data_IF_364631057426
#
_entry.id   IF_364631057426
#
_cell.length_a   1.000
_cell.length_b   1.000
_cell.length_c   1.000
_cell.angle_alpha   90.00
_cell.angle_beta   90.00
_cell.angle_gamma   90.00
#
_symmetry.space_group_name_H-M   'P 1'
#
loop_
_entity.id
_entity.type
_entity.pdbx_description
1 polymer ?
#
# COMPACT_ATOMS: atom_id res chain seq x y z
N UNK A 1 18.14 -60.39 0.61
CA UNK A 1 17.72 -59.22 -0.63
C UNK A 1 16.47 -58.78 -0.62
N UNK A 2 16.34 -57.52 -0.06
CA UNK A 2 14.67 -56.95 0.09
C UNK A 2 15.10 -55.35 -0.41
N UNK A 3 15.72 -54.90 -1.46
CA UNK A 3 16.07 -53.08 -1.98
C UNK A 3 14.69 -52.78 -1.87
N UNK A 4 14.19 -51.85 -1.73
CA UNK A 4 12.48 -51.18 -1.62
C UNK A 4 12.37 -49.65 -1.18
N UNK A 5 13.19 -49.03 -1.74
CA UNK A 5 13.06 -47.55 -2.34
C UNK A 5 12.41 -46.42 -1.25
N UNK A 6 13.04 -45.95 -0.38
CA UNK A 6 12.72 -44.61 0.38
C UNK A 6 12.35 -43.42 -0.35
N UNK A 7 11.35 -43.17 -0.79
CA UNK A 7 10.69 -41.81 -1.92
C UNK A 7 10.70 -40.86 -0.53
N UNK A 8 11.88 -39.85 -0.66
CA UNK A 8 11.80 -38.66 0.07
C UNK A 8 11.18 -37.59 -1.07
N UNK A 9 9.63 -37.31 -1.00
CA UNK A 9 9.47 -36.16 -1.56
C UNK A 9 9.87 -34.83 -0.74
N UNK A 10 10.56 -34.32 -1.52
CA UNK A 10 11.57 -32.77 -0.95
C UNK A 10 9.99 -31.89 -1.36
N UNK A 11 9.46 -31.61 -0.99
CA UNK A 11 8.49 -30.43 -1.46
C UNK A 11 9.24 -29.31 -0.79
N UNK A 12 9.88 -28.38 -2.09
CA UNK A 12 10.71 -27.20 -1.62
C UNK A 12 9.24 -26.25 -1.91
N UNK A 13 8.71 -25.85 -0.42
CA UNK A 13 8.13 -24.36 -0.54
C UNK A 13 9.14 -23.37 -0.92
N UNK A 14 8.41 -22.91 -2.48
CA UNK A 14 9.01 -21.94 -3.17
C UNK A 14 8.48 -20.64 -1.98
N UNK A 15 8.85 -20.45 -0.86
CA UNK A 15 8.31 -19.25 -0.21
C UNK A 15 8.19 -18.24 -1.10
N UNK A 16 6.81 -17.74 -2.30
CA UNK A 16 6.81 -16.82 -2.86
C UNK A 16 6.46 -16.02 -1.81
N UNK A 17 7.09 -14.05 -1.52
CA UNK A 17 6.19 -13.20 -1.24
C UNK A 17 5.23 -13.00 -1.34
N UNK A 18 4.05 -13.07 -0.84
CA UNK A 18 2.84 -12.80 -1.00
C UNK A 18 2.24 -11.03 -1.20
N UNK A 19 2.71 -10.27 -1.92
CA UNK A 19 2.91 -9.01 -1.73
C UNK A 19 1.65 -8.35 -2.68
N UNK A 20 0.62 -9.05 -2.27
CA UNK A 20 -0.42 -8.64 -3.13
C UNK A 20 -1.26 -8.81 -1.95
N UNK A 21 -1.38 -7.94 -0.45
CA UNK A 21 -2.53 -7.25 -0.12
C UNK A 21 -1.97 -6.39 0.17
N UNK A 22 -1.67 -4.82 -1.03
CA UNK A 22 -2.29 -3.45 -0.76
C UNK A 22 -3.22 -3.29 -0.94
N UNK A 23 -4.24 -3.91 0.39
CA UNK A 23 -6.06 -3.04 0.49
C UNK A 23 -5.99 -1.63 0.82
N UNK A 24 -5.72 -1.34 -0.09
CA UNK A 24 -6.05 0.58 -0.64
C UNK A 24 -6.13 0.28 -2.45
N UNK A 25 -7.75 0.82 -2.50
CA UNK A 25 -7.72 0.94 -3.98
C UNK A 25 -7.25 1.93 -4.76
N UNK A 26 -5.85 2.24 -4.93
CA UNK A 26 -5.05 3.06 -5.30
C UNK A 26 -5.40 2.65 -7.12
N UNK A 27 -5.87 3.55 -7.51
CA UNK A 27 -5.88 3.94 -9.51
C UNK A 27 -3.99 4.02 -9.73
N UNK A 28 -3.14 2.77 -9.56
CA UNK A 28 -1.76 3.18 -10.42
C UNK A 28 -2.46 2.31 -11.19
N UNK A 29 -1.98 3.58 -12.18
CA UNK A 29 -1.50 3.25 -13.81
C UNK A 29 -1.25 1.57 -13.92
N UNK A 30 -2.11 0.82 -14.40
CA UNK A 30 -1.88 -0.48 -14.93
C UNK A 30 -1.10 -0.27 -15.94
N UNK A 31 0.81 -0.80 -15.98
CA UNK A 31 1.19 -1.07 -17.12
C UNK A 31 1.25 -2.67 -17.66
N UNK A 32 0.29 -2.72 -18.84
CA UNK A 32 0.13 -4.41 -19.22
C UNK A 32 1.77 -5.17 -19.85
N UNK A 33 1.71 -6.37 -19.96
CA UNK A 33 3.19 -7.19 -20.44
C UNK A 33 2.87 -6.51 -21.90
N UNK A 34 2.29 -6.72 -22.91
CA UNK A 34 2.29 -6.76 -23.76
C UNK A 34 2.76 -4.85 -24.48
N UNK A 35 2.97 -3.97 -23.78
CA UNK A 35 3.34 -2.87 -23.83
C UNK A 35 4.46 -3.05 -23.34
N UNK A 36 4.45 -3.72 -22.07
CA UNK A 36 6.22 -3.41 -21.34
C UNK A 36 7.14 -4.09 -22.49
N UNK A 37 6.73 -5.95 -22.78
CA UNK A 37 7.58 -5.89 -23.58
C UNK A 37 7.96 -5.65 -24.82
N UNK A 38 6.95 -5.10 -25.56
CA UNK A 38 7.88 -4.24 -26.39
C UNK A 38 8.31 -3.30 -26.25
N UNK A 39 8.01 -2.37 -25.87
CA UNK A 39 8.55 -0.68 -25.64
C UNK A 39 9.49 -0.78 -24.53
N UNK A 40 9.14 -1.38 -23.48
CA UNK A 40 10.14 -1.30 -22.52
C UNK A 40 11.46 -2.38 -22.64
N UNK A 41 11.14 -3.58 -22.39
CA UNK A 41 12.24 -4.56 -22.82
C UNK A 41 12.51 -4.81 -24.27
N UNK A 42 11.82 -3.86 -25.59
CA UNK A 42 12.37 -4.26 -26.48
C UNK A 42 12.17 -5.66 -27.56
N UNK A 43 11.20 -6.21 -26.80
CA UNK A 43 11.40 -7.78 -27.49
C UNK A 43 10.49 -7.74 -28.54
N UNK A 44 10.74 -8.81 -29.55
CA UNK A 44 10.18 -8.83 -31.02
C UNK A 44 8.33 -9.16 -30.34
N UNK A 45 7.50 -9.01 -30.85
CA UNK A 45 6.09 -9.66 -30.94
C UNK A 45 5.86 -11.17 -30.82
N UNK A 46 6.65 -11.38 -31.25
CA UNK A 46 6.23 -13.05 -31.13
C UNK A 46 6.95 -13.97 -30.11
N UNK A 47 7.86 -13.00 -29.50
CA UNK A 47 8.53 -13.19 -28.22
C UNK A 47 7.92 -13.13 -27.47
N UNK A 48 7.12 -12.10 -27.10
CA UNK A 48 5.81 -11.23 -26.31
C UNK A 48 4.57 -12.07 -26.31
N UNK A 49 4.25 -12.67 -27.01
CA UNK A 49 3.15 -13.64 -27.60
C UNK A 49 3.31 -14.74 -26.71
N UNK A 50 4.63 -15.35 -26.58
CA UNK A 50 5.23 -16.19 -25.81
C UNK A 50 5.03 -16.30 -24.13
N UNK A 51 4.39 -15.19 -23.58
CA UNK A 51 4.85 -15.08 -22.60
C UNK A 51 5.45 -16.14 -21.74
N UNK A 52 7.50 -16.11 -22.08
CA UNK A 52 7.82 -17.54 -21.04
C UNK A 52 7.91 -16.75 -19.96
N UNK A 53 8.22 -18.32 -18.83
CA UNK A 53 8.02 -17.76 -17.30
C UNK A 53 9.39 -16.58 -16.87
N UNK A 54 10.44 -16.94 -17.84
CA UNK A 54 11.37 -15.82 -17.24
C UNK A 54 10.43 -14.49 -17.68
N UNK A 55 9.94 -14.10 -18.80
CA UNK A 55 9.56 -13.02 -19.03
C UNK A 55 8.33 -12.09 -18.54
N UNK A 56 7.83 -12.63 -17.92
CA UNK A 56 6.73 -13.14 -16.45
C UNK A 56 7.40 -12.70 -15.65
N UNK A 57 8.49 -13.41 -15.48
CA UNK A 57 8.88 -12.90 -13.95
C UNK A 57 9.67 -11.27 -14.20
N UNK A 58 10.50 -10.68 -15.17
CA UNK A 58 11.12 -9.69 -15.43
C UNK A 58 10.01 -9.08 -15.54
N UNK A 59 8.81 -9.27 -16.36
CA UNK A 59 7.52 -8.37 -16.21
C UNK A 59 7.12 -7.67 -14.47
N UNK A 60 7.11 -8.82 -13.90
CA UNK A 60 6.63 -8.36 -12.38
C UNK A 60 7.67 -8.01 -11.55
N UNK A 61 8.70 -8.17 -12.05
CA UNK A 61 9.94 -7.27 -11.06
C UNK A 61 10.09 -5.85 -11.47
N UNK A 62 9.49 -5.47 -12.59
CA UNK A 62 9.74 -4.07 -13.09
C UNK A 62 8.24 -3.34 -12.93
N UNK A 63 7.45 -4.38 -12.20
CA UNK A 63 6.02 -3.72 -11.82
C UNK A 63 6.30 -3.37 -10.57
N UNK A 64 6.96 -4.35 -9.84
CA UNK A 64 7.15 -3.91 -8.41
C UNK A 64 7.98 -2.70 -8.15
N UNK A 65 8.92 -2.57 -9.60
CA UNK A 65 9.82 -1.56 -9.15
C UNK A 65 9.42 -0.01 -9.51
N UNK A 66 7.53 -0.02 -10.13
CA UNK A 66 7.09 1.15 -10.14
C UNK A 66 6.21 1.46 -9.09
N UNK A 67 5.40 0.56 -8.90
CA UNK A 67 4.50 0.57 -8.03
C UNK A 67 5.48 0.87 -6.36
N UNK A 68 6.87 0.57 -6.53
CA UNK A 68 7.53 0.56 -5.25
C UNK A 68 7.05 2.44 -4.80
N UNK A 69 7.08 3.33 -6.07
CA UNK A 69 7.27 4.77 -5.94
C UNK A 69 5.73 5.25 -6.19
N UNK A 70 4.84 4.52 -7.46
CA UNK A 70 3.88 5.15 -7.54
C UNK A 70 2.41 5.22 -6.41
N UNK A 71 2.34 4.21 -5.55
CA UNK A 71 1.45 4.10 -4.61
C UNK A 71 1.98 5.40 -3.26
N UNK A 72 3.29 5.50 -2.95
CA UNK A 72 3.32 6.65 -1.73
C UNK A 72 2.82 7.99 -2.75
N UNK A 73 3.11 8.13 -3.83
CA UNK A 73 2.66 8.88 -4.02
C UNK A 73 1.00 9.39 -4.35
N UNK A 74 0.84 8.35 -4.91
CA UNK A 74 -0.49 8.39 -4.44
C UNK A 74 -1.50 8.48 -2.96
N UNK A 75 -0.87 8.01 -2.39
CA UNK A 75 -1.19 8.31 -0.81
C UNK A 75 -1.35 9.75 -0.30
N UNK A 76 -0.08 9.88 -0.67
CA UNK A 76 0.06 11.54 -0.44
C UNK A 76 -0.94 12.63 -1.48
N UNK A 77 -1.25 12.55 -2.50
CA UNK A 77 -1.68 13.24 -2.89
C UNK A 77 -3.58 12.86 -2.94
N UNK A 78 -4.19 11.77 -2.40
CA UNK A 78 -5.18 11.21 -1.90
C UNK A 78 -5.48 11.85 -0.18
N UNK A 79 -4.67 11.67 0.47
CA UNK A 79 -4.51 12.37 1.73
C UNK A 79 -4.68 13.78 1.82
N UNK A 80 -3.91 14.93 0.77
CA UNK A 80 -3.90 16.38 0.57
C UNK A 80 -5.31 16.94 0.24
N UNK A 81 -5.82 15.97 -0.69
CA UNK A 81 -7.60 16.30 -1.72
C UNK A 81 -8.01 16.10 0.20
N UNK A 82 -8.00 15.12 0.61
CA UNK A 82 -9.04 15.21 2.06
C UNK A 82 -9.14 16.18 2.31
N UNK A 83 -7.92 16.45 3.37
CA UNK A 83 -7.33 17.72 4.17
C UNK A 83 -8.08 18.57 3.33
N UNK A 84 -7.99 19.12 2.14
CA UNK A 84 -8.41 19.90 1.66
C UNK A 84 -10.01 20.38 1.41
N UNK A 85 -10.75 19.11 1.37
CA UNK A 85 -12.02 19.19 1.79
C UNK A 85 -12.56 19.09 3.17
N UNK A 86 -11.74 18.79 4.09
CA UNK A 86 -12.10 18.82 5.64
C UNK A 86 -12.03 20.15 6.31
N UNK A 87 -11.08 20.95 5.37
CA UNK A 87 -10.79 22.28 6.08
C UNK A 87 -12.15 23.06 5.06
N UNK A 88 -12.48 23.09 3.87
CA UNK A 88 -13.29 23.44 3.37
C UNK A 88 -14.53 23.30 4.02
N UNK A 89 -14.84 21.93 4.31
CA UNK A 89 -16.18 21.75 5.37
C UNK A 89 -16.32 22.40 6.68
N UNK A 90 -14.89 22.56 7.05
CA UNK A 90 -15.04 23.50 8.47
C UNK A 90 -14.63 24.84 8.26
N UNK A 91 -14.49 25.37 7.46
CA UNK A 91 -14.67 26.75 7.44
C UNK A 91 -15.73 27.41 8.20
N UNK A 92 -14.82 28.06 9.01
CA UNK A 92 -15.63 29.17 9.77
C UNK A 92 -16.48 29.98 9.30
N UNK A 93 -16.27 30.66 8.34
CA UNK A 93 -16.77 31.54 7.61
C UNK A 93 -18.30 30.89 6.85
N UNK A 94 -18.35 29.06 6.66
CA UNK A 94 -19.36 29.02 5.99
C UNK A 94 -20.44 28.23 7.17
N UNK A 95 -19.46 27.81 7.94
CA UNK A 95 -20.00 27.58 9.72
C UNK A 95 -19.10 27.56 10.58
N UNK A 96 -20.39 29.03 10.85
CA UNK A 96 -19.43 29.55 12.10
C UNK A 96 -19.68 28.73 13.22
N UNK A 97 -18.63 28.62 14.28
CA UNK A 97 -18.98 27.82 15.53
C UNK A 97 -20.48 28.54 16.03
N UNK A 98 -20.96 27.53 16.59
CA UNK A 98 -22.41 27.79 17.82
C UNK A 98 -21.55 28.46 18.75
N UNK A 99 -21.19 29.09 18.99
CA UNK A 99 -20.45 29.55 20.34
C UNK A 99 -21.61 28.87 21.38
N UNK A 100 -20.81 27.94 22.36
CA UNK A 100 -21.30 28.16 23.84
C UNK A 100 -19.65 28.30 24.33
N UNK A 101 -19.21 29.20 24.17
CA UNK A 101 -17.71 29.14 24.69
C UNK A 101 -17.55 28.90 26.52
N UNK A 102 -18.77 28.89 26.95
CA UNK A 102 -18.88 28.71 28.49
C UNK A 102 -18.44 27.34 28.81
N UNK A 103 -18.87 26.46 28.39
CA UNK A 103 -18.47 24.39 28.28
C UNK A 103 -17.12 24.25 27.89
N UNK A 104 -16.43 24.46 27.18
CA UNK A 104 -14.89 24.11 27.14
C UNK A 104 -13.72 24.88 27.32
N UNK A 105 -13.63 25.77 28.05
CA UNK A 105 -12.61 25.97 29.25
C UNK A 105 -11.98 25.10 29.77
N UNK A 106 -11.11 24.42 29.65
CA UNK A 106 -10.18 23.63 31.07
C UNK A 106 -10.27 24.39 32.10
N UNK A 107 -11.11 23.62 33.26
CA UNK A 107 -10.46 24.37 34.42
C UNK A 107 -9.18 23.93 34.92
N UNK A 108 -8.35 25.61 35.04
CA UNK A 108 -7.21 25.55 35.87
C UNK A 108 -7.18 25.62 36.84
N UNK A 109 -8.33 25.26 37.57
CA UNK A 109 -8.21 24.93 38.76
C UNK A 109 -8.49 23.44 39.75
N UNK A 110 -8.68 22.53 38.85
CA UNK A 110 -8.18 21.42 39.50
C UNK A 110 -7.27 20.85 39.50
N UNK A 111 -6.63 20.95 40.95
CA UNK A 111 -5.67 20.05 40.84
C UNK A 111 -5.11 18.70 41.02
N UNK A 112 -4.13 18.24 40.15
CA UNK A 112 -4.15 16.84 39.60
C UNK A 112 -3.46 16.31 41.21
N UNK A 113 -4.75 15.21 41.31
CA UNK A 113 -4.39 14.63 42.20
C UNK A 113 -3.64 13.21 41.74
N UNK A 114 -2.20 13.38 41.43
CA UNK A 114 -1.32 12.38 41.16
C UNK A 114 -0.80 11.58 42.07
N UNK A 115 -1.69 10.34 42.76
CA UNK A 115 -1.04 9.35 43.69
C UNK A 115 0.27 9.10 43.13
N UNK A 116 1.57 8.94 43.77
CA UNK A 116 2.61 8.18 43.00
C UNK A 116 2.20 7.16 43.28
N UNK A 117 2.90 5.97 42.62
CA UNK A 117 3.47 4.32 42.82
C UNK A 117 4.26 4.10 44.37
N UNK A 118 3.58 3.65 45.15
CA UNK A 118 4.44 2.88 46.58
C UNK A 118 5.86 2.04 45.77
N UNK A 119 6.69 2.41 46.44
CA UNK A 119 8.05 1.39 46.27
C UNK A 119 7.66 -0.45 46.91
#
# INVERSE_FOLDING_TARGET
MKTGFLVLILMAAAAVPALAQRNGNYQVTEMNFDLWCQEQAGLPTERCDKRTAQDIAAFESYRAKVEAYEIPYLQRKNNAARMDMDLLRNDPVDHPPVKDISAQRPDLNTPSTTIPPRP
#
